data_IF_434642611556
#
_entry.id   IF_434642611556
#
_cell.length_a   1.000
_cell.length_b   1.000
_cell.length_c   1.000
_cell.angle_alpha   90.00
_cell.angle_beta   90.00
_cell.angle_gamma   90.00
#
_symmetry.space_group_name_H-M   'P 1'
#
loop_
_entity.id
_entity.type
_entity.pdbx_description
1 polymer ?
#
# COMPACT_ATOMS: atom_id res chain seq x y z
N UNK A 1 -56.49 12.25 34.03
CA UNK A 1 -54.88 12.28 34.71
C UNK A 1 -54.09 12.16 33.25
N UNK A 2 -53.09 12.95 33.34
CA UNK A 2 -51.37 13.03 32.78
C UNK A 2 -51.67 12.79 31.52
N UNK A 3 -51.48 13.86 30.28
CA UNK A 3 -50.79 13.87 29.23
C UNK A 3 -49.54 13.71 29.15
N UNK A 4 -49.07 12.64 28.12
CA UNK A 4 -47.48 13.21 27.95
C UNK A 4 -46.86 13.43 26.32
N UNK A 5 -46.81 14.53 26.25
CA UNK A 5 -46.28 15.36 25.38
C UNK A 5 -44.79 14.96 25.16
N UNK A 6 -44.04 13.98 24.57
CA UNK A 6 -42.70 13.81 23.91
C UNK A 6 -42.39 13.30 22.45
N UNK A 7 -41.50 13.42 21.81
CA UNK A 7 -41.11 14.65 21.23
C UNK A 7 -40.16 14.50 19.97
N UNK A 8 -40.42 15.38 19.06
CA UNK A 8 -39.16 15.61 17.56
C UNK A 8 -37.92 15.40 18.43
N UNK A 9 -36.93 14.29 17.76
CA UNK A 9 -36.01 14.15 17.52
C UNK A 9 -35.43 14.69 16.39
N UNK A 10 -34.82 15.57 16.29
CA UNK A 10 -34.26 16.60 15.19
C UNK A 10 -32.76 15.70 15.43
N UNK A 11 -32.62 14.68 14.71
CA UNK A 11 -31.37 14.15 14.56
C UNK A 11 -30.59 14.91 13.65
N UNK A 12 -29.64 16.39 14.66
CA UNK A 12 -27.98 16.72 13.70
C UNK A 12 -27.84 16.55 13.09
N UNK A 13 -27.69 16.41 11.41
CA UNK A 13 -26.75 16.28 11.09
C UNK A 13 -25.68 17.21 10.93
N UNK A 14 -24.85 16.06 11.69
CA UNK A 14 -23.22 16.64 12.36
C UNK A 14 -22.63 16.99 10.56
N UNK A 15 -22.10 18.16 10.72
CA UNK A 15 -21.13 18.95 9.87
C UNK A 15 -20.03 18.25 9.44
N UNK A 16 -19.96 16.62 8.37
CA UNK A 16 -18.74 16.30 7.90
C UNK A 16 -17.79 17.33 7.40
N UNK A 17 -18.22 18.57 6.69
CA UNK A 17 -17.64 19.42 6.26
C UNK A 17 -16.56 20.45 6.43
N UNK A 18 -16.22 20.03 7.68
CA UNK A 18 -14.91 21.24 8.08
C UNK A 18 -13.41 20.39 8.15
N UNK A 19 -13.54 18.74 8.15
CA UNK A 19 -12.02 18.24 8.33
C UNK A 19 -11.16 17.93 6.85
N UNK A 20 -11.89 18.09 5.59
CA UNK A 20 -11.35 17.97 4.03
C UNK A 20 -10.50 18.88 3.78
N UNK A 21 -11.31 20.10 4.36
CA UNK A 21 -9.55 21.65 3.79
C UNK A 21 -8.50 21.60 4.38
N UNK A 22 -8.38 20.96 5.86
CA UNK A 22 -7.22 21.06 6.67
C UNK A 22 -5.86 20.21 6.01
N UNK A 23 -6.79 19.26 5.29
CA UNK A 23 -5.62 18.23 4.81
C UNK A 23 -5.13 18.66 3.24
N UNK A 24 -5.86 19.65 2.69
CA UNK A 24 -4.65 20.49 1.55
C UNK A 24 -3.93 21.52 1.63
N UNK A 25 -3.55 21.97 2.99
CA UNK A 25 -2.55 22.80 3.28
C UNK A 25 -1.21 21.95 3.55
N UNK A 26 -0.83 20.56 3.59
CA UNK A 26 0.55 20.12 3.57
C UNK A 26 0.80 19.46 1.86
N UNK A 27 0.77 20.35 0.72
CA UNK A 27 1.63 20.07 -0.29
C UNK A 27 2.87 19.95 -0.19
N UNK A 28 3.23 18.48 -0.02
CA UNK A 28 4.63 18.30 -0.32
C UNK A 28 4.81 18.41 -1.91
N UNK A 29 5.50 18.93 -2.37
CA UNK A 29 5.81 19.13 -3.82
C UNK A 29 6.95 17.67 -3.61
N UNK A 30 5.80 16.62 -4.69
CA UNK A 30 6.41 15.50 -4.72
C UNK A 30 7.37 15.36 -5.98
N UNK A 31 8.22 15.87 -5.97
CA UNK A 31 8.97 16.09 -7.12
C UNK A 31 9.49 14.77 -8.16
N UNK A 32 9.01 14.30 -9.14
CA UNK A 32 9.35 13.19 -9.59
C UNK A 32 7.88 12.45 -10.02
N UNK A 33 7.03 12.19 -9.34
CA UNK A 33 5.50 11.52 -9.31
C UNK A 33 5.09 11.73 -10.38
N UNK A 34 4.94 10.91 -11.64
CA UNK A 34 3.55 10.83 -12.37
C UNK A 34 2.65 11.13 -11.81
N UNK A 35 1.55 11.70 -12.74
CA UNK A 35 0.37 11.47 -12.22
C UNK A 35 -0.74 10.19 -12.34
N UNK A 36 0.02 9.25 -13.13
CA UNK A 36 -0.70 7.67 -12.76
C UNK A 36 -0.32 7.34 -11.48
N UNK A 37 1.04 7.74 -11.04
CA UNK A 37 1.45 6.64 -9.80
C UNK A 37 0.88 7.64 -8.29
N UNK A 38 0.37 8.65 -8.77
CA UNK A 38 0.29 9.13 -7.52
C UNK A 38 -0.91 9.03 -6.63
N UNK A 39 -1.93 8.22 -7.19
CA UNK A 39 -2.42 6.94 -6.22
C UNK A 39 -1.95 6.55 -5.34
N UNK A 40 -1.00 5.59 -5.64
CA UNK A 40 0.19 5.11 -5.60
C UNK A 40 1.14 5.25 -4.15
N UNK A 41 1.61 7.01 -4.47
CA UNK A 41 2.49 7.30 -3.29
C UNK A 41 1.70 7.89 -2.12
N UNK A 42 0.19 8.40 -2.41
CA UNK A 42 -0.19 8.44 -1.48
C UNK A 42 0.36 7.30 -0.17
N UNK A 43 -0.14 6.20 -0.33
CA UNK A 43 -0.21 5.23 0.07
C UNK A 43 1.13 4.28 0.00
N UNK A 44 2.45 4.80 0.01
CA UNK A 44 3.31 3.73 -0.72
C UNK A 44 4.11 3.72 0.94
N UNK A 45 3.74 4.22 2.33
CA UNK A 45 3.69 3.53 3.51
C UNK A 45 2.82 2.15 3.94
N UNK A 46 2.11 1.58 3.06
CA UNK A 46 1.19 0.40 2.83
C UNK A 46 1.98 -0.53 2.46
N UNK A 47 2.21 0.20 1.24
CA UNK A 47 3.52 -1.03 0.54
C UNK A 47 4.64 -0.97 0.77
N UNK A 48 5.25 -0.29 1.10
CA UNK A 48 6.40 -0.42 2.70
C UNK A 48 6.53 -0.18 3.65
N UNK A 49 6.55 -0.54 4.52
CA UNK A 49 6.30 0.46 5.99
C UNK A 49 7.41 1.06 5.84
N UNK A 50 9.01 0.76 5.38
CA UNK A 50 10.12 1.47 5.35
C UNK A 50 10.40 2.35 4.42
N UNK A 51 9.64 2.98 3.65
CA UNK A 51 9.60 3.35 2.28
C UNK A 51 10.71 4.13 2.50
N UNK A 52 10.77 5.07 3.11
CA UNK A 52 11.75 6.34 3.55
C UNK A 52 13.18 5.56 4.32
N UNK A 53 13.74 4.33 3.78
CA UNK A 53 14.72 3.60 3.74
C UNK A 53 15.49 3.86 2.81
N UNK A 54 15.35 4.25 2.11
CA UNK A 54 16.18 4.06 0.09
C UNK A 54 15.47 3.06 -0.24
N UNK A 55 14.15 2.43 -0.17
CA UNK A 55 13.50 2.05 -1.26
C UNK A 55 12.88 2.50 -2.59
N UNK A 56 13.47 1.90 -3.50
CA UNK A 56 13.14 2.71 -5.30
C UNK A 56 12.35 1.88 -6.00
N UNK A 57 11.66 2.36 -6.48
CA UNK A 57 9.79 2.13 -6.80
C UNK A 57 10.42 2.44 -8.52
N UNK A 58 10.28 1.05 -9.47
CA UNK A 58 10.48 1.65 -11.14
C UNK A 58 8.59 2.15 -11.33
N UNK A 59 8.27 2.44 -12.47
CA UNK A 59 6.84 2.71 -12.84
C UNK A 59 5.94 1.46 -12.38
N UNK A 60 6.15 -0.03 -13.07
CA UNK A 60 5.72 -1.03 -12.95
C UNK A 60 5.28 -1.43 -11.23
N UNK A 61 6.26 -1.22 -10.52
CA UNK A 61 6.54 -1.87 -9.31
C UNK A 61 5.27 -1.23 -8.90
N UNK A 62 5.05 0.12 -8.94
CA UNK A 62 4.07 0.63 -8.10
C UNK A 62 2.78 0.14 -8.32
N UNK A 63 2.42 -0.67 -9.28
CA UNK A 63 1.30 -1.05 -9.71
C UNK A 63 1.01 -2.16 -9.05
N UNK A 64 2.58 -3.62 -9.35
CA UNK A 64 1.98 -4.28 -9.51
C UNK A 64 2.88 -4.94 -8.15
N UNK A 65 3.47 -4.38 -7.14
CA UNK A 65 3.84 -4.42 -5.65
C UNK A 65 2.88 -5.50 -5.01
N UNK A 66 3.14 -5.96 -4.12
CA UNK A 66 2.14 -7.32 -3.35
C UNK A 66 2.39 -5.91 -2.00
N UNK A 67 1.22 -5.18 -1.36
CA UNK A 67 1.47 -4.72 0.28
C UNK A 67 2.64 -5.04 0.98
N UNK A 68 3.04 -5.01 2.00
CA UNK A 68 3.50 -5.62 2.51
C UNK A 68 3.15 -6.66 3.84
N UNK A 69 2.25 -6.00 4.22
CA UNK A 69 1.03 -7.21 4.94
C UNK A 69 0.65 -8.58 4.09
N UNK A 70 0.20 -8.42 2.89
CA UNK A 70 -0.45 -9.34 2.25
C UNK A 70 0.83 -10.54 2.15
N UNK A 71 2.00 -9.94 1.68
CA UNK A 71 3.19 -10.42 1.36
C UNK A 71 3.69 -11.50 2.59
N UNK A 72 3.85 -10.92 3.86
CA UNK A 72 3.69 -11.44 5.56
C UNK A 72 3.05 -12.23 5.76
N UNK A 73 1.63 -12.51 5.19
CA UNK A 73 0.43 -13.24 4.88
C UNK A 73 0.66 -14.46 4.28
N UNK A 74 1.59 -14.39 3.04
CA UNK A 74 1.87 -15.53 2.17
C UNK A 74 3.06 -16.29 2.92
N UNK A 75 4.02 -15.10 3.33
CA UNK A 75 5.06 -15.73 4.23
C UNK A 75 4.87 -17.00 5.26
N UNK A 76 3.83 -16.67 6.16
CA UNK A 76 3.39 -17.38 7.27
C UNK A 76 2.89 -18.50 7.06
N UNK A 77 2.21 -18.51 5.49
CA UNK A 77 1.42 -19.64 5.03
C UNK A 77 2.30 -20.92 4.52
N UNK A 78 3.85 -20.48 4.54
CA UNK A 78 4.79 -21.17 3.28
C UNK A 78 5.38 -22.40 4.51
N UNK A 79 4.92 -23.66 3.96
CA UNK A 79 5.76 -24.95 5.10
C UNK A 79 6.78 -25.32 5.39
N UNK A 80 7.95 -24.10 5.07
CA UNK A 80 9.75 -24.31 5.05
C UNK A 80 10.03 -24.45 3.83
N UNK A 81 11.29 -24.06 3.90
CA UNK A 81 12.24 -24.58 2.73
C UNK A 81 12.83 -23.49 1.80
N UNK A 82 12.93 -24.01 0.89
CA UNK A 82 13.24 -22.95 -0.37
C UNK A 82 11.77 -22.04 -1.12
N UNK A 83 11.95 -21.14 -1.30
CA UNK A 83 11.12 -20.22 -2.04
C UNK A 83 11.80 -20.30 -3.33
N UNK A 84 11.04 -20.22 -4.72
CA UNK A 84 11.22 -19.44 -6.19
C UNK A 84 10.23 -18.65 -6.26
N UNK A 85 10.67 -17.13 -6.43
CA UNK A 85 9.87 -16.29 -6.97
C UNK A 85 10.30 -15.95 -8.28
N UNK A 86 9.60 -16.16 -9.40
CA UNK A 86 9.87 -16.20 -10.29
C UNK A 86 9.58 -14.85 -11.22
N UNK A 87 8.88 -14.24 -10.65
CA UNK A 87 8.44 -12.73 -10.64
C UNK A 87 8.03 -11.59 -9.87
N UNK A 88 9.47 -11.51 -8.84
CA UNK A 88 9.57 -10.64 -7.91
C UNK A 88 9.30 -9.12 -8.60
N UNK A 89 9.88 -9.01 -9.39
CA UNK A 89 9.33 -7.36 -9.75
C UNK A 89 10.57 -6.75 -8.45
N UNK A 90 9.67 -5.33 -8.48
CA UNK A 90 10.76 -5.07 -7.25
C UNK A 90 10.85 -5.40 -5.59
N UNK A 91 10.90 -6.57 -5.64
CA UNK A 91 10.84 -7.68 -4.53
C UNK A 91 9.82 -8.11 -3.25
N UNK A 92 8.61 -7.00 -3.49
CA UNK A 92 7.39 -7.03 -2.19
C UNK A 92 7.02 -8.46 -1.63
N UNK A 93 6.95 -9.21 -2.28
CA UNK A 93 6.93 -10.53 -1.40
C UNK A 93 8.24 -11.40 -0.99
N UNK A 94 8.98 -11.83 -2.23
CA UNK A 94 10.45 -11.80 -1.71
C UNK A 94 11.23 -11.48 -0.94
N UNK A 95 11.05 -10.24 -0.59
CA UNK A 95 11.32 -9.34 1.09
C UNK A 95 10.69 -10.58 1.89
N UNK A 96 9.64 -10.38 2.12
CA UNK A 96 9.00 -11.29 3.25
C UNK A 96 8.90 -12.57 3.42
N UNK A 97 9.59 -13.44 2.46
CA UNK A 97 9.95 -14.55 2.19
C UNK A 97 10.97 -14.75 2.94
N UNK A 98 12.09 -13.79 2.69
CA UNK A 98 13.77 -13.51 3.21
C UNK A 98 13.32 -13.73 4.36
N UNK A 99 12.62 -12.81 5.18
CA UNK A 99 12.37 -13.03 6.71
C UNK A 99 12.12 -14.07 7.39
N UNK A 100 11.45 -15.45 6.61
CA UNK A 100 11.26 -16.51 7.00
C UNK A 100 11.77 -17.86 6.74
N UNK A 101 12.88 -17.69 4.92
CA UNK A 101 12.72 -18.73 4.38
C UNK A 101 14.23 -18.45 3.39
N UNK A 102 14.98 -19.23 2.71
CA UNK A 102 15.61 -19.41 1.86
C UNK A 102 15.13 -19.19 0.44
N UNK A 103 15.27 -17.98 -0.40
CA UNK A 103 14.72 -17.59 -1.37
C UNK A 103 15.45 -17.26 -2.48
N UNK A 104 15.24 -17.89 -3.43
CA UNK A 104 15.65 -18.03 -4.91
C UNK A 104 14.81 -17.05 -6.30
N UNK A 105 15.41 -15.66 -6.04
CA UNK A 105 14.29 -15.15 -7.04
C UNK A 105 14.82 -15.39 -8.82
N UNK A 106 14.05 -15.81 -9.51
CA UNK A 106 14.26 -16.26 -10.77
C UNK A 106 14.06 -15.00 -11.79
N UNK A 107 14.78 -14.30 -11.73
CA UNK A 107 14.50 -13.09 -12.55
C UNK A 107 14.07 -13.68 -14.32
N UNK A 108 12.80 -14.04 -14.14
CA UNK A 108 12.02 -14.01 -15.72
C UNK A 108 11.03 -13.26 -16.26
N UNK A 109 11.75 -11.80 -16.12
CA UNK A 109 11.63 -11.32 -17.39
C UNK A 109 12.62 -9.39 -16.64
N UNK A 110 13.54 -9.89 -17.09
CA UNK A 110 14.55 -8.78 -17.88
C UNK A 110 14.21 -8.09 -18.63
N UNK A 111 13.12 -7.35 -19.04
CA UNK A 111 13.40 -6.31 -19.60
C UNK A 111 13.42 -6.58 -21.29
N UNK A 112 12.84 -7.55 -21.97
CA UNK A 112 12.99 -8.10 -23.62
C UNK A 112 11.94 -7.21 -24.34
N UNK A 113 12.35 -5.57 -23.80
CA UNK A 113 12.27 -4.54 -24.58
C UNK A 113 13.07 -3.73 -24.39
N UNK A 114 13.94 -3.92 -24.22
CA UNK A 114 15.38 -2.65 -24.48
C UNK A 114 16.27 -3.60 -25.04
N UNK A 115 16.41 -3.84 -26.41
CA UNK A 115 17.44 -3.32 -27.43
C UNK A 115 16.66 -2.98 -28.46
#
# INVERSE_FOLDING_TARGET
>A
MVGKRKGKIIKRRVKFKGKWRIKKAVVVKDEGVSPLVKKYWVQRYDLFLRYDQGIKMDEEGWFSVTPEKIALRHASRCGGGVVIDGFAGVGGNAIQFATMYFVFLAELLCVHFFL
#
